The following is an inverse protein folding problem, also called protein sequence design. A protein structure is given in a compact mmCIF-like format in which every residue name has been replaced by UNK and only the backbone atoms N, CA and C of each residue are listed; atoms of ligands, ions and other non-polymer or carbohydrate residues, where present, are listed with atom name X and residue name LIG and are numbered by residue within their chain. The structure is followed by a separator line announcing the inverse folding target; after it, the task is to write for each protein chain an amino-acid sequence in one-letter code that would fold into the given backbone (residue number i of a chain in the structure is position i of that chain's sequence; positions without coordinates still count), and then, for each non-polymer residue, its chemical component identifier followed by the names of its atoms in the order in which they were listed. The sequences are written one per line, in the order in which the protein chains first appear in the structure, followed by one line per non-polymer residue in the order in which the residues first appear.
data_IF_968424801298
#
_entry.id   IF_968424801298
#
_cell.length_a   1.000
_cell.length_b   1.000
_cell.length_c   1.000
_cell.angle_alpha   90.00
_cell.angle_beta   90.00
_cell.angle_gamma   90.00
#
_symmetry.space_group_name_H-M   'P 1'
#
loop_
_entity.id
_entity.type
_entity.pdbx_description
1 polymer ?
#
# COMPACT_ATOMS: atom_id res chain seq x y z
N UNK A 1 -4.88 9.77 -27.06
CA UNK A 1 -4.18 10.68 -26.58
C UNK A 1 -2.40 9.92 -25.98
N UNK A 2 -1.77 10.89 -26.04
CA UNK A 2 -0.32 10.47 -25.65
C UNK A 2 -0.05 10.89 -24.39
N UNK A 3 -0.76 9.86 -22.96
CA UNK A 3 -0.49 10.40 -21.69
C UNK A 3 0.84 10.14 -20.92
N UNK A 4 1.75 9.75 -21.65
CA UNK A 4 2.73 9.76 -21.10
C UNK A 4 3.99 10.66 -20.63
N UNK A 5 3.67 11.81 -20.96
CA UNK A 5 4.03 13.21 -21.20
C UNK A 5 3.81 13.53 -19.43
N UNK A 6 2.68 12.81 -19.31
CA UNK A 6 2.03 13.85 -17.74
C UNK A 6 2.07 12.17 -16.74
N UNK A 7 3.11 11.50 -17.04
CA UNK A 7 3.35 10.33 -16.01
C UNK A 7 4.87 11.14 -15.53
N UNK A 8 4.97 11.17 -14.20
CA UNK A 8 6.07 11.55 -13.55
C UNK A 8 7.24 10.33 -13.78
N UNK A 9 8.42 11.23 -14.26
CA UNK A 9 9.38 10.16 -14.21
C UNK A 9 10.28 9.70 -13.47
N UNK A 10 10.78 8.51 -13.51
CA UNK A 10 11.58 7.89 -12.54
C UNK A 10 12.31 8.39 -11.47
N UNK A 11 13.43 9.16 -12.02
CA UNK A 11 13.92 10.35 -11.02
C UNK A 11 13.74 11.21 -10.33
N UNK A 12 12.21 11.56 -10.59
CA UNK A 12 11.04 12.16 -9.42
C UNK A 12 11.06 11.16 -8.17
N UNK A 13 10.57 9.75 -8.44
CA UNK A 13 10.81 9.47 -7.18
C UNK A 13 11.96 8.56 -6.89
N UNK A 14 13.08 8.64 -7.71
CA UNK A 14 14.63 8.87 -6.98
C UNK A 14 14.23 10.06 -6.20
N UNK A 15 14.34 11.40 -6.10
CA UNK A 15 14.67 12.36 -5.09
C UNK A 15 13.37 12.43 -4.31
N UNK A 16 12.44 11.83 -4.44
CA UNK A 16 11.00 11.56 -3.17
C UNK A 16 11.80 10.61 -2.27
N UNK A 17 12.54 9.50 -2.83
CA UNK A 17 12.83 8.44 -1.72
C UNK A 17 14.16 8.85 -0.97
N UNK A 18 15.01 10.05 -2.11
CA UNK A 18 16.33 10.10 -0.97
C UNK A 18 15.72 11.25 0.23
N UNK A 19 14.62 11.83 -0.17
CA UNK A 19 13.77 12.74 0.80
C UNK A 19 13.45 12.22 2.03
N UNK A 20 12.67 11.13 1.58
CA UNK A 20 11.92 10.14 2.67
C UNK A 20 12.99 9.64 3.65
N UNK A 21 14.58 8.89 3.27
CA UNK A 21 15.49 8.53 3.70
C UNK A 21 16.07 8.96 5.13
N UNK A 22 16.55 10.35 4.46
CA UNK A 22 16.70 11.47 4.81
C UNK A 22 15.76 11.96 5.96
N UNK A 23 14.77 12.52 5.97
CA UNK A 23 13.59 12.50 6.70
C UNK A 23 13.33 11.13 8.30
N UNK A 24 13.43 9.77 7.55
CA UNK A 24 13.47 8.59 8.17
C UNK A 24 14.41 8.87 9.20
N UNK A 25 15.52 9.00 8.82
CA UNK A 25 16.85 8.67 9.71
C UNK A 25 16.67 10.08 10.70
N UNK A 26 16.63 11.04 10.11
CA UNK A 26 16.61 12.34 11.08
C UNK A 26 15.63 12.43 12.37
N UNK A 27 14.17 12.15 11.83
CA UNK A 27 13.54 12.12 12.87
C UNK A 27 13.30 11.12 13.90
N UNK A 28 14.36 9.85 13.68
CA UNK A 28 14.69 8.45 14.40
C UNK A 28 16.29 8.47 15.20
N UNK A 29 16.90 9.37 14.61
CA UNK A 29 18.31 9.79 15.40
C UNK A 29 19.10 8.36 15.28
N UNK A 30 18.43 7.45 14.15
CA UNK A 30 19.56 5.85 13.66
C UNK A 30 20.21 6.31 13.06
N UNK A 31 21.54 6.00 12.66
CA UNK A 31 22.58 5.25 11.87
C UNK A 31 22.13 4.60 10.86
N UNK A 32 22.53 5.09 9.80
CA UNK A 32 22.16 4.01 8.26
C UNK A 32 23.33 2.87 8.53
N UNK A 33 24.03 2.79 8.99
CA UNK A 33 25.34 1.56 9.22
C UNK A 33 24.73 0.42 10.09
N UNK A 34 24.00 1.13 11.03
CA UNK A 34 23.13 -0.01 12.33
C UNK A 34 21.96 -0.61 11.62
N UNK A 35 21.46 0.15 10.97
CA UNK A 35 19.99 -0.12 10.70
C UNK A 35 20.70 -1.29 9.39
N UNK A 36 21.50 -0.98 8.34
CA UNK A 36 22.24 -1.80 7.48
C UNK A 36 22.58 -3.34 7.80
N UNK A 37 23.41 -2.81 9.31
CA UNK A 37 24.32 -4.01 9.79
C UNK A 37 23.17 -5.23 10.46
N UNK A 38 21.85 -4.58 11.17
CA UNK A 38 21.21 -5.36 11.68
C UNK A 38 19.97 -5.91 10.71
N UNK A 39 19.92 -5.37 9.44
CA UNK A 39 18.64 -5.69 8.21
C UNK A 39 19.91 -7.22 8.13
N UNK A 40 21.14 -7.41 7.65
CA UNK A 40 21.85 -7.96 6.84
C UNK A 40 22.33 -9.24 7.68
N UNK A 41 22.31 -8.66 9.11
CA UNK A 41 22.29 -10.26 10.03
C UNK A 41 20.63 -10.74 9.57
N UNK A 42 19.80 -10.45 9.39
CA UNK A 42 18.49 -10.41 9.42
C UNK A 42 18.24 -11.89 7.93
N UNK A 43 18.35 -10.80 6.87
CA UNK A 43 18.35 -11.66 5.81
C UNK A 43 20.05 -12.43 5.05
N UNK A 44 20.59 -12.69 6.25
CA UNK A 44 22.20 -13.17 5.91
C UNK A 44 22.63 -12.66 4.24
N UNK A 45 22.65 -11.66 4.02
CA UNK A 45 23.54 -10.70 2.99
C UNK A 45 23.15 -9.50 3.22
N UNK A 46 24.27 -8.58 2.66
CA UNK A 46 24.79 -7.41 2.47
C UNK A 46 23.25 -6.76 1.82
N UNK A 47 22.83 -5.72 2.72
CA UNK A 47 21.54 -4.91 2.40
C UNK A 47 21.93 -3.80 1.70
N UNK A 48 20.77 -2.97 0.88
CA UNK A 48 21.41 -1.50 0.39
C UNK A 48 19.56 -1.31 0.04
N UNK A 49 19.34 0.33 0.21
CA UNK A 49 18.04 0.82 0.06
C UNK A 49 17.50 0.30 -0.88
N UNK A 50 15.66 0.12 -1.12
CA UNK A 50 15.00 0.06 -2.21
C UNK A 50 14.94 0.95 -2.94
N UNK A 51 15.04 0.83 -4.07
CA UNK A 51 14.72 2.22 -5.09
C UNK A 51 13.52 3.03 -4.81
N UNK A 52 12.68 2.51 -3.87
CA UNK A 52 11.21 3.30 -3.32
C UNK A 52 11.01 3.18 -2.14
N UNK A 53 11.02 4.44 -1.74
CA UNK A 53 10.58 4.74 0.30
C UNK A 53 9.16 4.67 0.46
N UNK A 54 9.31 4.52 1.43
CA UNK A 54 7.61 5.43 2.34
C UNK A 54 7.89 6.37 2.70
N UNK A 55 6.80 7.08 2.84
CA UNK A 55 7.02 8.48 3.86
C UNK A 55 6.93 8.38 5.48
N UNK A 56 6.99 6.73 5.97
CA UNK A 56 7.02 6.16 7.23
C UNK A 56 7.54 5.18 7.90
N UNK A 57 8.27 4.87 6.67
CA UNK A 57 9.35 3.21 6.90
C UNK A 57 10.70 3.46 6.00
N UNK A 58 11.35 3.41 6.41
CA UNK A 58 12.17 2.70 5.80
C UNK A 58 12.85 1.36 5.14
N UNK A 59 13.21 1.02 3.72
CA UNK A 59 13.31 -0.60 3.32
C UNK A 59 14.47 -0.75 2.70
N UNK A 60 15.02 -1.92 3.08
CA UNK A 60 16.25 -2.12 2.44
C UNK A 60 16.38 -3.91 1.98
N UNK A 61 16.75 -4.11 1.23
CA UNK A 61 16.73 -5.65 0.46
C UNK A 61 18.24 -5.72 -0.01
N UNK A 62 18.37 -7.31 0.00
CA UNK A 62 19.97 -7.98 0.02
C UNK A 62 19.77 -7.96 -1.56
N UNK A 63 21.06 -8.12 -2.18
CA UNK A 63 20.97 -8.31 -3.53
C UNK A 63 20.78 -9.67 -4.02
N UNK A 64 21.56 -10.39 -3.22
CA UNK A 64 21.00 -12.31 -3.30
C UNK A 64 19.69 -12.78 -2.48
N UNK A 65 19.29 -11.50 -1.81
CA UNK A 65 18.17 -12.04 -0.78
C UNK A 65 16.77 -11.58 -1.55
N UNK A 66 15.69 -13.13 -1.55
CA UNK A 66 14.63 -13.11 -1.74
C UNK A 66 13.58 -12.41 -0.78
N UNK A 67 14.07 -11.25 0.48
CA UNK A 67 13.40 -10.93 1.22
C UNK A 67 14.11 -9.19 1.41
N UNK A 68 12.63 -8.99 1.79
CA UNK A 68 13.17 -6.94 2.29
C UNK A 68 13.01 -6.99 3.82
N UNK A 69 13.97 -6.25 4.15
CA UNK A 69 13.40 -5.67 5.82
C UNK A 69 12.67 -4.26 5.79
N UNK A 70 12.02 -3.99 6.63
CA UNK A 70 11.62 -2.93 6.57
C UNK A 70 10.93 -1.99 8.28
N UNK A 71 11.38 -1.14 8.47
CA UNK A 71 11.37 -0.27 9.55
C UNK A 71 10.65 0.39 9.74
N UNK A 72 9.36 0.44 10.54
CA UNK A 72 8.84 1.46 9.99
C UNK A 72 8.13 2.42 11.39
N UNK A 73 7.80 3.20 11.42
CA UNK A 73 7.43 4.08 12.69
C UNK A 73 6.13 3.42 13.21
N UNK A 74 5.18 3.27 12.61
CA UNK A 74 4.01 2.24 13.23
C UNK A 74 3.91 1.27 12.97
N UNK A 75 3.45 0.28 14.28
CA UNK A 75 3.18 -1.06 13.85
C UNK A 75 2.06 -1.53 12.63
N UNK A 76 2.51 -2.77 12.06
CA UNK A 76 1.57 -3.15 11.40
C UNK A 76 0.92 -4.48 12.11
N UNK A 77 -0.25 -4.30 12.10
CA UNK A 77 -1.19 -5.53 12.11
C UNK A 77 -1.12 -6.90 11.66
N UNK A 78 0.10 -7.42 12.02
CA UNK A 78 -0.40 -8.91 11.60
C UNK A 78 -1.61 -9.56 11.49
N UNK A 79 -2.30 -9.53 12.11
CA UNK A 79 -3.83 -10.06 12.40
C UNK A 79 -4.30 -9.72 10.40
N UNK A 80 -4.35 -8.43 10.43
CA UNK A 80 -4.81 -7.99 9.38
C UNK A 80 -4.34 -8.65 7.95
N UNK A 81 -2.77 -8.41 8.00
CA UNK A 81 -1.90 -8.86 7.06
C UNK A 81 -2.17 -10.48 6.39
N UNK A 82 -2.54 -11.60 7.69
CA UNK A 82 -3.23 -12.87 7.69
C UNK A 82 -4.08 -12.85 7.25
N UNK A 83 -5.19 -11.78 7.31
CA UNK A 83 -6.54 -12.39 6.52
C UNK A 83 -6.37 -11.76 5.16
N UNK A 84 -5.48 -10.51 4.78
CA UNK A 84 -5.06 -9.81 3.56
C UNK A 84 -4.94 -11.14 2.57
N UNK A 85 -3.72 -12.07 3.10
CA UNK A 85 -3.22 -12.85 2.74
C UNK A 85 -4.35 -14.46 2.31
N UNK A 86 -5.06 -14.30 3.09
CA UNK A 86 -6.06 -15.39 2.77
C UNK A 86 -7.34 -14.77 1.94
N UNK A 87 -7.58 -13.32 1.65
CA UNK A 87 -8.62 -12.49 0.74
C UNK A 87 -7.61 -12.52 -0.72
N UNK A 88 -6.52 -12.06 -0.62
CA UNK A 88 -5.78 -11.81 -1.71
C UNK A 88 -4.73 -12.41 -2.18
N UNK A 89 -3.84 -13.48 -1.52
CA UNK A 89 -3.47 -14.64 -2.28
C UNK A 89 -2.48 -13.99 -2.29
N UNK A 90 -1.69 -14.48 -3.58
CA UNK A 90 -0.26 -14.05 -4.22
C UNK A 90 -0.31 -12.60 -4.14
N UNK A 91 -0.99 -11.50 -4.35
CA UNK A 91 -0.96 -10.51 -4.48
C UNK A 91 -0.17 -9.44 -3.07
N UNK A 92 -0.29 -10.46 -2.07
CA UNK A 92 0.02 -10.21 -0.55
C UNK A 92 1.02 -10.84 -0.02
N UNK A 93 2.63 -9.92 -0.37
CA UNK A 93 3.67 -10.88 0.21
C UNK A 93 4.22 -11.64 1.77
N UNK A 94 4.90 -12.55 1.94
CA UNK A 94 4.77 -12.85 3.09
C UNK A 94 5.16 -12.01 4.16
N UNK A 95 4.75 -11.71 5.13
CA UNK A 95 5.45 -10.51 6.17
C UNK A 95 5.43 -11.25 7.68
N UNK A 96 6.39 -11.18 8.26
CA UNK A 96 6.56 -11.03 9.52
C UNK A 96 7.30 -10.32 10.42
N UNK A 97 6.82 -10.04 11.89
CA UNK A 97 7.60 -9.11 12.44
C UNK A 97 8.58 -9.64 13.40
N UNK A 98 9.72 -9.13 13.54
CA UNK A 98 10.87 -9.17 14.29
C UNK A 98 11.12 -8.27 15.19
N UNK A 99 9.68 -7.76 16.00
CA UNK A 99 10.12 -7.09 16.66
C UNK A 99 10.52 -5.05 16.81
N UNK A 100 11.21 -4.63 17.36
CA UNK A 100 11.67 -3.51 17.51
C UNK A 100 13.49 -3.62 17.30
N UNK A 101 13.64 -2.60 16.49
CA UNK A 101 15.18 -1.89 16.53
C UNK A 101 15.26 -0.16 17.16
N UNK A 102 15.66 -0.58 18.09
CA UNK A 102 15.38 1.36 18.47
C UNK A 102 14.21 1.65 18.80
N UNK A 103 13.60 2.67 18.46
CA UNK A 103 12.27 3.17 18.16
C UNK A 103 11.50 2.86 16.88
N UNK A 104 11.65 1.82 16.41
CA UNK A 104 11.19 1.70 14.50
C UNK A 104 10.68 0.31 14.60
N UNK A 105 9.50 -0.78 14.44
CA UNK A 105 9.04 -1.72 14.17
C UNK A 105 9.81 -2.61 13.12
N UNK A 106 9.83 -3.51 13.31
CA UNK A 106 10.94 -3.98 11.95
C UNK A 106 10.13 -5.47 11.43
N UNK A 107 10.03 -5.43 10.33
CA UNK A 107 9.48 -6.41 9.64
C UNK A 107 10.09 -6.92 8.62
N UNK A 108 9.82 -8.51 8.05
CA UNK A 108 10.60 -9.38 7.41
C UNK A 108 9.66 -9.60 6.36
N UNK A 109 9.59 -9.65 5.22
CA UNK A 109 8.57 -9.43 4.10
C UNK A 109 9.32 -10.31 2.50
N UNK A 110 8.57 -11.25 1.86
CA UNK A 110 9.23 -11.98 0.56
C UNK A 110 9.34 -10.71 0.02
N UNK A 111 10.44 -10.79 -1.25
CA UNK A 111 10.64 -9.48 -2.35
C UNK A 111 9.38 -9.64 -3.48
N UNK A 112 9.00 -8.82 -3.56
CA UNK A 112 7.89 -8.42 -4.64
C UNK A 112 8.56 -8.51 -6.04
N UNK A 113 8.47 -9.49 -6.79
CA UNK A 113 9.53 -9.32 -8.08
C UNK A 113 9.11 -8.15 -9.14
N UNK A 114 10.15 -7.55 -9.72
CA UNK A 114 9.47 -6.32 -11.00
C UNK A 114 9.68 -4.95 -10.07
N UNK A 115 9.97 -3.80 -10.63
CA UNK A 115 9.51 -2.39 -9.99
C UNK A 115 8.43 -2.12 -9.71
N UNK A 116 8.22 -1.04 -9.05
CA UNK A 116 6.78 -0.48 -8.67
C UNK A 116 6.88 -0.08 -9.93
N UNK A 117 5.11 0.32 -9.72
CA UNK A 117 4.73 1.14 -11.10
C UNK A 117 5.26 2.17 -11.40
N UNK A 118 5.01 2.90 -10.19
CA UNK A 118 5.06 4.43 -10.75
C UNK A 118 6.66 4.83 -11.28
N UNK A 119 7.92 3.83 -11.01
CA UNK A 119 9.01 3.77 -11.62
C UNK A 119 8.86 3.39 -13.74
N UNK A 120 7.81 2.75 -13.94
CA UNK A 120 7.73 2.21 -15.43
C UNK A 120 6.26 2.71 -15.75
N UNK A 121 5.50 3.76 -15.09
CA UNK A 121 4.86 3.89 -15.62
C UNK A 121 4.56 4.74 -16.80
N UNK A 122 5.23 5.70 -17.43
CA UNK A 122 5.71 6.33 -18.22
C UNK A 122 5.79 5.97 -19.88
N UNK A 123 6.52 4.48 -19.45
CA UNK A 123 6.86 3.12 -20.76
C UNK A 123 5.55 2.28 -20.86
N UNK A 124 4.61 2.10 -19.89
CA UNK A 124 3.01 1.31 -20.30
C UNK A 124 2.31 2.35 -20.48
N UNK A 125 2.31 3.98 -20.71
CA UNK A 125 1.50 5.17 -21.05
C UNK A 125 2.15 4.99 -22.61
N UNK A 126 3.42 4.50 -22.86
CA UNK A 126 3.95 4.92 -24.48
C UNK A 126 2.45 4.29 -25.59
N UNK A 127 2.49 4.55 -26.75
CA UNK A 127 1.45 4.77 -27.53
C UNK A 127 1.96 3.15 -28.28
N UNK A 128 3.12 2.38 -28.30
CA UNK A 128 3.45 1.05 -28.19
C UNK A 128 2.34 -0.31 -28.14
N UNK A 129 2.10 -0.53 -29.55
CA UNK A 129 1.30 -2.13 -29.44
C UNK A 129 1.68 -2.94 -27.92
N UNK A 130 2.52 -3.45 -28.03
CA UNK A 130 3.30 -3.90 -27.00
C UNK A 130 2.51 -3.53 -25.40
N UNK A 131 3.18 -2.09 -25.07
CA UNK A 131 2.82 -1.33 -24.22
C UNK A 131 1.56 -1.47 -23.55
N UNK A 132 0.55 -1.15 -24.46
CA UNK A 132 -1.16 -1.08 -24.66
C UNK A 132 -1.48 -2.41 -23.84
N UNK A 133 -0.77 -3.98 -24.41
CA UNK A 133 -1.07 -5.14 -23.92
C UNK A 133 -0.61 -5.59 -22.52
N UNK A 134 0.56 -4.46 -21.84
CA UNK A 134 0.66 -4.49 -20.71
C UNK A 134 0.14 -4.15 -19.75
N UNK A 135 -0.34 -2.75 -20.30
CA UNK A 135 -0.94 -2.12 -19.24
C UNK A 135 -2.78 -2.57 -19.53
N UNK A 136 -3.40 -3.04 -20.23
CA UNK A 136 -4.40 -4.04 -20.40
C UNK A 136 -4.73 -5.11 -19.29
N UNK A 137 -3.32 -5.78 -19.31
CA UNK A 137 -2.64 -6.84 -18.40
C UNK A 137 -2.78 -6.36 -16.71
N UNK A 138 -1.85 -4.71 -16.67
CA UNK A 138 -2.13 -4.23 -14.77
C UNK A 138 -3.48 -4.20 -14.72
N UNK A 139 -3.77 -3.94 -15.81
CA UNK A 139 -5.24 -3.00 -15.21
C UNK A 139 -6.66 -4.37 -14.89
N UNK A 140 -6.26 -5.49 -15.75
CA UNK A 140 -6.73 -6.59 -15.07
C UNK A 140 -6.86 -7.12 -14.11
N UNK A 141 -5.38 -7.34 -14.02
CA UNK A 141 -4.79 -7.55 -11.95
C UNK A 141 -5.12 -7.05 -11.66
N UNK A 142 -4.91 -5.42 -11.35
CA UNK A 142 -6.04 -4.66 -11.04
C UNK A 142 -7.00 -5.00 -10.31
N UNK A 143 -8.30 -5.00 -10.87
CA UNK A 143 -9.59 -5.31 -11.37
C UNK A 143 -9.54 -6.52 -10.55
N UNK A 144 -8.95 -8.16 -10.98
CA UNK A 144 -9.22 -9.13 -9.88
C UNK A 144 -8.54 -8.51 -8.62
N UNK A 145 -7.74 -8.09 -8.07
CA UNK A 145 -7.22 -7.50 -7.00
C UNK A 145 -8.33 -6.84 -5.62
N UNK A 146 -9.31 -6.27 -6.19
CA UNK A 146 -10.34 -5.64 -5.97
C UNK A 146 -11.36 -6.63 -5.64
N UNK A 147 -11.63 -7.39 -7.14
CA UNK A 147 -13.09 -8.71 -6.96
C UNK A 147 -12.48 -9.94 -5.94
N UNK A 148 -11.22 -9.83 -5.37
CA UNK A 148 -10.46 -10.77 -4.61
C UNK A 148 -11.25 -10.78 -3.36
N UNK A 149 -10.94 -9.19 -3.07
CA UNK A 149 -11.75 -9.22 -1.43
C UNK A 149 -13.19 -9.66 -1.57
N UNK A 150 -13.90 -9.15 -2.37
CA UNK A 150 -15.17 -9.59 -2.44
C UNK A 150 -15.40 -10.82 -2.60
N UNK A 151 -15.16 -11.51 -3.22
CA UNK A 151 -15.74 -13.21 -3.64
C UNK A 151 -14.75 -14.18 -2.80
N UNK A 152 -13.78 -13.81 -2.30
CA UNK A 152 -13.26 -14.59 -0.50
C UNK A 152 -13.52 -14.57 0.33
N UNK A 153 -14.36 -13.43 0.26
CA UNK A 153 -15.16 -13.35 1.72
C UNK A 153 -15.83 -13.82 2.45
N UNK A 154 -16.69 -14.49 1.53
CA UNK A 154 -17.35 -16.01 2.41
C UNK A 154 -17.24 -17.67 2.96
N UNK A 155 -15.85 -17.30 1.93
CA UNK A 155 -14.82 -18.93 2.39
C UNK A 155 -13.98 -18.50 4.44
N UNK A 156 -13.97 -17.03 4.65
CA UNK A 156 -13.22 -16.15 5.44
C UNK A 156 -14.30 -16.03 6.43
N UNK A 157 -15.37 -16.35 7.42
CA UNK A 157 -16.37 -16.06 8.19
C UNK A 157 -15.85 -15.10 9.06
N UNK A 158 -14.78 -14.06 9.10
CA UNK A 158 -14.10 -13.68 10.28
C UNK A 158 -13.78 -12.36 9.69
N UNK A 159 -14.63 -11.67 9.07
CA UNK A 159 -14.99 -9.94 9.10
C UNK A 159 -16.09 -9.37 9.35
N UNK A 160 -16.27 -10.04 10.72
CA UNK A 160 -17.08 -8.76 10.74
C UNK A 160 -16.42 -7.38 10.91
N UNK A 161 -17.32 -6.21 10.27
CA UNK A 161 -17.11 -5.03 10.67
C UNK A 161 -16.77 -4.46 11.91
N UNK A 162 -15.81 -3.39 12.14
CA UNK A 162 -15.58 -2.62 13.35
C UNK A 162 -16.94 -2.12 14.28
N UNK A 163 -17.08 -2.79 15.37
CA UNK A 163 -18.26 -2.41 16.47
C UNK A 163 -17.99 -0.71 16.09
N UNK A 164 -19.34 0.40 15.47
CA UNK A 164 -19.19 1.73 15.19
C UNK A 164 -18.68 2.33 14.43
N UNK A 165 -18.09 1.65 13.54
CA UNK A 165 -17.23 2.85 12.03
C UNK A 165 -18.63 3.57 11.71
N UNK A 166 -20.26 3.62 11.55
CA UNK A 166 -20.85 3.99 11.42
C UNK A 166 -20.91 5.90 12.25
N UNK A 167 -20.87 5.15 13.41
CA UNK A 167 -20.78 6.68 14.47
C UNK A 167 -19.27 7.34 14.56
N UNK A 168 -18.11 6.52 13.81
CA UNK A 168 -16.78 7.00 13.60
C UNK A 168 -16.96 8.11 12.34
N UNK A 169 -17.18 7.51 11.41
CA UNK A 169 -17.54 8.61 10.65
C UNK A 169 -18.76 9.73 10.56
N UNK A 170 -19.99 9.42 11.39
CA UNK A 170 -20.27 10.53 11.64
C UNK A 170 -20.25 11.62 12.40
N UNK A 171 -19.33 10.91 13.38
CA UNK A 171 -18.20 12.15 14.30
C UNK A 171 -17.21 12.58 13.82
N UNK A 172 -16.38 11.89 12.45
CA UNK A 172 -15.54 12.91 11.63
C UNK A 172 -16.04 13.74 10.84
N UNK A 173 -17.02 13.38 10.55
CA UNK A 173 -17.86 14.82 9.70
C UNK A 173 -18.84 15.79 10.44
N UNK A 174 -18.84 15.40 11.49
CA UNK A 174 -19.57 16.31 12.79
C UNK A 174 -18.08 17.54 12.89
N UNK A 175 -16.92 16.85 13.03
CA UNK A 175 -15.79 17.63 13.62
C UNK A 175 -15.38 18.74 12.58
N UNK A 176 -15.71 18.13 11.21
CA UNK A 176 -15.15 19.14 10.23
C UNK A 176 -15.82 20.02 9.60
N UNK A 177 -17.55 20.00 10.09
CA UNK A 177 -18.20 20.76 9.69
C UNK A 177 -18.20 22.50 10.19
N UNK A 178 -17.75 22.66 11.48
CA UNK A 178 -18.39 23.77 11.72
C UNK A 178 -17.00 25.01 11.13
N UNK A 179 -15.83 24.43 10.07
CA UNK A 179 -14.72 24.87 9.54
C UNK A 179 -14.75 25.09 8.90
N UNK A 180 -15.91 25.08 7.73
CA UNK A 180 -16.47 24.78 6.16
C UNK A 180 -17.36 26.19 5.61
N UNK A 181 -16.90 26.43 4.57
CA UNK A 181 -17.76 27.10 4.22
C UNK A 181 -19.18 26.53 3.73
N UNK A 182 -20.00 28.02 3.60
CA UNK A 182 -21.38 26.90 4.05
C UNK A 182 -21.95 26.62 2.94
N UNK A 183 -20.85 26.45 1.56
CA UNK A 183 -21.52 26.12 0.46
C UNK A 183 -21.44 23.96 0.58
N UNK A 184 -20.40 23.94 1.39
CA UNK A 184 -19.31 22.85 1.85
C UNK A 184 -20.38 21.93 2.70
N UNK A 185 -20.54 23.08 3.58
CA UNK A 185 -21.60 22.15 4.69
C UNK A 185 -22.91 21.95 4.56
N UNK A 186 -23.69 22.50 3.18
CA UNK A 186 -24.79 21.80 2.83
C UNK A 186 -24.57 20.34 1.78
N UNK A 187 -23.33 20.30 1.55
CA UNK A 187 -22.61 19.03 1.18
C UNK A 187 -22.49 17.91 1.51
N UNK A 188 -21.93 18.54 3.03
CA UNK A 188 -21.66 17.40 4.05
C UNK A 188 -23.25 17.31 4.90
N UNK A 189 -24.14 17.78 5.23
CA UNK A 189 -25.17 17.49 5.52
C UNK A 189 -25.85 16.25 4.80
N UNK A 190 -25.85 16.20 3.48
CA UNK A 190 -26.21 15.52 2.16
C UNK A 190 -25.39 14.19 2.34
N UNK A 191 -24.13 14.22 2.54
CA UNK A 191 -23.21 13.27 2.86
C UNK A 191 -24.04 12.31 4.26
N UNK A 192 -23.96 13.12 5.17
CA UNK A 192 -24.43 12.36 6.69
C UNK A 192 -25.78 11.93 6.29
N UNK A 193 -26.51 12.36 5.69
CA UNK A 193 -27.73 11.70 5.61
C UNK A 193 -27.66 10.50 4.56
N UNK A 194 -26.63 10.37 3.46
CA UNK A 194 -26.31 8.90 2.68
C UNK A 194 -25.37 8.28 3.19
N UNK A 195 -24.98 8.83 4.49
CA UNK A 195 -23.19 7.90 5.09
C UNK A 195 -24.01 6.49 5.43
N UNK A 196 -25.33 6.66 6.08
CA UNK A 196 -25.97 4.86 6.61
C UNK A 196 -26.49 4.02 5.38
N UNK A 197 -26.65 4.48 4.65
CA UNK A 197 -26.61 3.80 3.11
C UNK A 197 -25.48 2.92 2.79
N UNK A 198 -24.16 3.11 2.82
CA UNK A 198 -23.16 2.63 2.79
C UNK A 198 -23.24 1.50 3.79
N UNK A 199 -24.01 1.35 4.73
CA UNK A 199 -23.52 0.24 6.21
C UNK A 199 -24.84 -0.80 5.85
N UNK A 200 -25.65 -0.70 4.77
CA UNK A 200 -26.91 -1.85 4.28
C UNK A 200 -26.16 -3.10 4.06
N UNK A 201 -26.52 -4.23 4.11
CA UNK A 201 -26.21 -5.75 4.36
C UNK A 201 -26.43 -5.93 2.97
N UNK A 202 -26.87 -5.00 2.54
CA UNK A 202 -26.65 -5.26 0.45
C UNK A 202 -24.85 -4.97 0.08
N UNK A 203 -24.11 -4.27 0.82
CA UNK A 203 -23.40 -3.51 0.94
C UNK A 203 -21.56 -3.79 1.65
N UNK A 204 -21.69 -5.15 1.60
CA UNK A 204 -20.76 -5.79 2.73
C UNK A 204 -19.59 -5.08 2.54
N UNK A 205 -18.84 -5.19 3.25
CA UNK A 205 -17.55 -4.46 4.07
C UNK A 205 -16.75 -5.53 3.56
N UNK A 206 -15.38 -5.01 3.05
CA UNK A 206 -14.18 -6.07 3.02
C UNK A 206 -13.12 -4.80 3.56
N UNK A 207 -12.03 -5.83 4.04
CA UNK A 207 -10.62 -5.66 4.00
C UNK A 207 -10.04 -4.97 2.80
N UNK A 208 -9.74 -3.69 2.69
CA UNK A 208 -9.15 -3.06 1.71
C UNK A 208 -7.31 -2.85 1.88
N UNK A 209 -6.97 -1.99 0.76
CA UNK A 209 -5.40 -1.92 0.87
C UNK A 209 -6.04 0.10 1.31
N UNK A 210 -5.15 0.36 2.33
CA UNK A 210 -5.45 2.21 2.84
C UNK A 210 -4.77 2.54 1.94
N UNK A 211 -3.69 2.76 1.39
CA UNK A 211 -2.73 3.56 0.45
C UNK A 211 -2.10 2.76 -0.80
N UNK A 212 -3.01 2.79 -1.64
CA UNK A 212 -3.31 2.00 -2.42
C UNK A 212 -2.34 3.04 -3.89
N UNK A 213 -1.36 3.54 -3.47
CA UNK A 213 -0.71 4.14 -4.95
C UNK A 213 0.21 3.21 -5.67
N UNK A 214 0.77 3.65 -6.46
CA UNK A 214 1.34 3.13 -7.54
C UNK A 214 2.72 2.72 -6.93
N UNK A 215 3.02 3.53 -5.74
CA UNK A 215 4.52 2.75 -5.58
C UNK A 215 4.37 1.38 -4.65
N UNK A 216 3.11 1.33 -4.09
CA UNK A 216 2.88 -0.27 -3.74
C UNK A 216 2.16 -1.36 -4.59
N UNK A 217 2.20 -1.00 -5.69
CA UNK A 217 2.16 -1.91 -6.65
C UNK A 217 3.42 -2.15 -7.42
N UNK A 218 3.73 -3.67 -8.08
CA UNK A 218 5.06 -3.93 -8.67
C UNK A 218 4.33 -5.40 -9.74
N UNK A 219 5.14 -4.87 -10.84
CA UNK A 219 4.84 -5.08 -12.33
C UNK A 219 6.03 -5.78 -12.70
N UNK A 220 5.39 -6.74 -13.52
CA UNK A 220 6.36 -7.79 -14.44
C UNK A 220 6.83 -6.97 -15.59
N UNK A 221 7.51 -6.39 -15.99
CA UNK A 221 7.46 -4.80 -17.44
C UNK A 221 7.22 -5.80 -18.86
N UNK A 222 7.38 -6.76 -18.55
CA UNK A 222 7.79 -7.96 -20.00
C UNK A 222 5.90 -8.24 -20.49
N UNK A 223 5.12 -8.29 -19.18
CA UNK A 223 4.01 -8.72 -19.37
C UNK A 223 2.79 -8.02 -19.08
N UNK A 224 2.99 -7.21 -17.72
CA UNK A 224 2.11 -6.19 -17.30
C UNK A 224 1.42 -6.68 -16.60
N UNK A 225 1.51 -8.18 -16.02
CA UNK A 225 1.50 -8.93 -14.90
C UNK A 225 1.90 -8.11 -13.59
N UNK A 226 0.81 -8.03 -12.52
CA UNK A 226 0.76 -7.45 -11.66
C UNK A 226 1.54 -8.72 -10.22
N UNK A 227 2.88 -8.65 -9.84
CA UNK A 227 3.51 -9.25 -9.51
C UNK A 227 3.64 -9.33 -7.73
N UNK A 228 2.91 -8.54 -7.26
CA UNK A 228 2.58 -8.60 -5.83
C UNK A 228 2.23 -6.89 -5.31
N UNK A 229 1.72 -6.83 -4.67
CA UNK A 229 1.65 -5.21 -3.37
C UNK A 229 2.95 -4.61 -2.34
N UNK A 230 3.25 -4.08 -2.01
CA UNK A 230 4.22 -3.53 -1.09
C UNK A 230 3.78 -2.37 -0.51
N UNK A 231 3.95 -2.44 0.72
CA UNK A 231 3.59 -1.88 1.99
C UNK A 231 2.22 -2.61 2.34
N UNK A 232 1.82 -2.99 3.51
CA UNK A 232 1.06 -4.09 4.09
C UNK A 232 -0.23 -2.98 5.43
N UNK A 233 -0.31 -2.01 5.34
CA UNK A 233 -1.55 -0.65 5.52
C UNK A 233 -2.70 -1.27 4.99
N UNK A 234 -3.40 -1.89 5.61
CA UNK A 234 -4.98 -2.27 5.25
C UNK A 234 -6.05 -1.95 6.45
N UNK A 235 -6.87 -1.28 6.19
CA UNK A 235 -8.47 -1.24 6.94
C UNK A 235 -9.68 -1.53 6.56
N UNK A 236 -10.46 -1.73 7.08
CA UNK A 236 -11.65 -2.21 6.66
C UNK A 236 -12.49 -0.65 6.12
N UNK A 237 -12.75 -1.29 4.40
CA UNK A 237 -13.64 -0.01 4.03
C UNK A 237 -15.29 -1.00 3.25
N UNK A 238 -15.90 0.56 2.73
CA UNK A 238 -17.07 -0.25 1.87
C UNK A 238 -16.62 -0.77 0.68
N UNK A 239 -17.31 -1.86 0.58
CA UNK A 239 -16.97 -1.70 -1.32
C UNK A 239 -18.30 -1.72 -1.66
N UNK A 240 -17.80 -0.43 -2.97
CA UNK A 240 -18.88 0.00 -3.63
C UNK A 240 -19.01 -0.78 -5.01
#
# INVERSE_FOLDING_TARGET
MDVSRYAAKPEAYDALSAYQMAEFFTKHGLARDEIHHFAANLVGSPVSATPVQGATSYTVSGDEAAQVVQFRRSPLSMRQIEVARQLYGDFVPECKSQGMFGLVHVYVANLVPGPAFCRVRSQFFSPAPAMEQCLQQTVQDFARFFASAWINKSAHNSLEPPPGLLGEYSNILDQVCPDLPAQLQAKLDHVRQELPRLFRSSYPMVLQHDDLLENNIHVDEATGHITGKFDAEFSFFLSL
#
